data_IF_473733222708
#
_entry.id   IF_473733222708
#
_cell.length_a   1.000
_cell.length_b   1.000
_cell.length_c   1.000
_cell.angle_alpha   90.00
_cell.angle_beta   90.00
_cell.angle_gamma   90.00
#
_symmetry.space_group_name_H-M   'P 1'
#
loop_
_entity.id
_entity.type
_entity.pdbx_description
1 polymer ?
#
# COMPACT_ATOMS: atom_id res chain seq x y z
N UNK A 1 3.39 2.61 17.73
CA UNK A 1 4.87 2.53 17.59
C UNK A 1 5.65 1.15 17.23
N UNK A 2 5.16 0.24 18.35
CA UNK A 2 6.01 -1.23 18.11
C UNK A 2 4.86 -2.01 16.96
N UNK A 3 3.61 -1.76 16.85
CA UNK A 3 2.75 -1.86 15.87
C UNK A 3 3.16 -2.20 14.39
N UNK A 4 3.55 -0.54 13.82
CA UNK A 4 3.73 -0.27 12.38
C UNK A 4 5.45 -0.92 12.56
N UNK A 5 6.34 -0.83 13.02
CA UNK A 5 7.30 -1.60 12.68
C UNK A 5 6.64 -3.36 12.87
N UNK A 6 5.94 -3.33 13.75
CA UNK A 6 6.45 -5.01 13.57
C UNK A 6 5.27 -5.00 11.94
N UNK A 7 4.25 -4.47 11.80
CA UNK A 7 3.77 -4.57 10.62
C UNK A 7 5.12 -4.98 9.12
N UNK A 8 5.13 -4.22 9.02
CA UNK A 8 6.33 -3.99 7.87
C UNK A 8 7.05 -4.92 8.11
N UNK A 9 7.88 -5.08 9.49
CA UNK A 9 8.75 -6.20 10.00
C UNK A 9 8.05 -7.70 9.16
N UNK A 10 6.92 -8.00 9.98
CA UNK A 10 6.32 -9.21 9.45
C UNK A 10 6.00 -9.57 7.79
N UNK A 11 5.93 -8.00 7.32
CA UNK A 11 6.07 -8.38 5.27
C UNK A 11 7.32 -8.97 5.22
N UNK A 12 8.79 -8.11 5.59
CA UNK A 12 10.08 -8.36 5.38
C UNK A 12 9.95 -9.99 5.74
N UNK A 13 9.69 -10.64 7.06
CA UNK A 13 10.35 -11.50 7.86
C UNK A 13 9.57 -12.60 6.97
N UNK A 14 8.05 -12.48 6.18
CA UNK A 14 7.51 -13.69 6.15
C UNK A 14 8.01 -13.87 4.55
N UNK A 15 7.95 -12.74 3.79
CA UNK A 15 8.53 -12.76 2.62
C UNK A 15 10.24 -13.67 2.46
N UNK A 16 11.11 -13.25 3.40
CA UNK A 16 12.29 -13.62 3.21
C UNK A 16 11.98 -15.60 4.03
N UNK A 17 11.18 -15.56 4.78
CA UNK A 17 11.25 -16.70 4.99
C UNK A 17 10.52 -17.72 4.37
N UNK A 18 9.65 -17.66 3.59
CA UNK A 18 8.81 -17.84 2.07
C UNK A 18 9.84 -18.20 1.23
N UNK A 19 10.71 -17.56 1.10
CA UNK A 19 12.28 -17.46 0.08
C UNK A 19 13.11 -18.78 0.39
N UNK A 20 13.61 -18.92 1.95
CA UNK A 20 14.22 -19.24 2.96
C UNK A 20 13.31 -21.20 2.83
N UNK A 21 12.13 -21.39 2.82
CA UNK A 21 11.73 -22.28 3.02
C UNK A 21 11.55 -23.14 1.69
N UNK A 22 11.15 -22.46 0.60
CA UNK A 22 10.91 -22.57 -1.05
C UNK A 22 12.52 -23.17 -1.08
N UNK A 23 13.57 -23.10 -0.43
CA UNK A 23 14.69 -23.32 -1.13
C UNK A 23 15.36 -23.23 -2.17
N UNK A 24 14.65 -22.18 -3.16
CA UNK A 24 15.21 -22.04 -4.73
C UNK A 24 15.27 -20.78 -4.73
N UNK A 25 15.89 -20.01 -5.53
CA UNK A 25 16.30 -18.83 -5.46
C UNK A 25 16.28 -18.32 -6.68
N UNK A 26 15.66 -17.95 -8.11
CA UNK A 26 15.20 -18.22 -8.99
C UNK A 26 15.14 -16.56 -9.22
N UNK A 27 15.42 -16.06 -10.35
CA UNK A 27 15.35 -14.37 -10.48
C UNK A 27 14.01 -13.91 -10.05
N UNK A 28 13.04 -14.38 -10.30
CA UNK A 28 11.56 -13.46 -10.29
C UNK A 28 11.55 -13.71 -8.54
N UNK A 29 11.86 -14.74 -8.11
CA UNK A 29 11.82 -15.11 -6.74
C UNK A 29 12.33 -14.04 -5.56
N UNK A 30 13.81 -13.61 -6.03
CA UNK A 30 14.99 -12.60 -5.51
C UNK A 30 14.17 -11.44 -5.67
N UNK A 31 13.48 -10.76 -7.27
CA UNK A 31 13.81 -9.71 -7.54
C UNK A 31 12.07 -9.22 -6.85
N UNK A 32 11.29 -10.41 -6.75
CA UNK A 32 9.79 -10.04 -5.97
C UNK A 32 10.01 -9.92 -4.54
N UNK A 33 10.60 -11.05 -3.71
CA UNK A 33 11.20 -10.20 -2.88
C UNK A 33 11.58 -9.22 -2.40
N UNK A 34 12.63 -8.76 -3.01
CA UNK A 34 13.86 -7.48 -3.27
C UNK A 34 12.67 -6.68 -3.21
N UNK A 35 11.77 -6.27 -3.83
CA UNK A 35 10.51 -5.44 -4.41
C UNK A 35 9.60 -5.18 -3.18
N UNK A 36 9.25 -6.41 -2.63
CA UNK A 36 8.36 -6.86 -1.15
C UNK A 36 8.88 -5.91 -0.10
N UNK A 37 10.21 -6.09 0.07
CA UNK A 37 11.32 -5.87 1.49
C UNK A 37 11.26 -4.32 0.83
N UNK A 38 11.77 -3.74 -0.58
CA UNK A 38 11.80 -2.73 -0.53
C UNK A 38 10.46 -1.52 -0.13
N UNK A 39 9.29 -2.14 -0.64
CA UNK A 39 7.49 -1.24 -0.07
C UNK A 39 7.59 -1.45 1.31
N UNK A 40 8.02 -2.52 2.00
CA UNK A 40 7.79 -3.01 3.92
C UNK A 40 8.73 -1.77 4.18
N UNK A 41 9.96 -1.82 3.68
CA UNK A 41 11.16 -1.18 4.47
C UNK A 41 10.83 0.95 4.35
N UNK A 42 10.05 0.96 2.77
CA UNK A 42 9.48 2.46 2.94
C UNK A 42 8.51 2.53 4.00
N UNK A 43 7.41 1.69 3.86
CA UNK A 43 6.14 1.91 4.81
C UNK A 43 6.55 1.77 6.20
N UNK A 44 7.48 1.31 6.71
CA UNK A 44 7.45 0.76 7.87
C UNK A 44 8.54 2.38 8.64
N UNK A 45 9.33 2.78 7.78
CA UNK A 45 10.07 4.17 7.80
C UNK A 45 9.11 5.71 8.35
N UNK A 46 8.26 5.50 6.56
CA UNK A 46 7.17 6.59 6.70
C UNK A 46 6.42 6.69 8.62
N UNK A 47 6.08 5.60 8.39
CA UNK A 47 4.90 5.63 9.73
C UNK A 47 6.02 5.71 10.79
N UNK A 48 7.33 5.28 11.34
CA UNK A 48 8.20 5.66 12.22
C UNK A 48 8.35 6.94 12.44
N UNK A 49 8.86 7.77 11.25
CA UNK A 49 9.01 8.95 11.10
C UNK A 49 7.90 9.60 11.87
N UNK A 50 6.53 9.64 11.25
CA UNK A 50 5.31 9.83 11.40
C UNK A 50 5.10 10.11 12.99
N UNK A 51 5.16 8.81 13.94
CA UNK A 51 4.91 8.54 15.34
C UNK A 51 6.38 9.34 15.94
N UNK A 52 7.33 9.35 15.28
CA UNK A 52 8.39 10.15 16.21
C UNK A 52 8.15 11.46 16.23
N UNK A 53 7.28 12.27 15.14
CA UNK A 53 6.51 14.02 14.69
C UNK A 53 5.79 13.92 15.96
N UNK A 54 4.48 12.77 15.81
CA UNK A 54 3.13 12.80 16.75
C UNK A 54 3.24 12.62 18.05
N UNK A 55 4.27 12.04 18.92
CA UNK A 55 4.81 12.24 20.27
C UNK A 55 3.62 11.05 20.58
N UNK A 56 3.13 10.22 20.04
CA UNK A 56 1.99 9.51 21.11
C UNK A 56 0.86 8.63 19.84
N UNK A 57 0.66 7.73 19.78
CA UNK A 57 -0.57 6.89 19.15
C UNK A 57 -1.39 6.93 19.79
N UNK A 58 -2.52 7.80 19.87
CA UNK A 58 -3.48 7.39 20.24
C UNK A 58 -4.28 6.28 19.78
N UNK A 59 -4.65 5.75 19.26
CA UNK A 59 -5.21 4.73 18.56
C UNK A 59 -5.49 3.26 19.25
N UNK A 60 -4.30 3.44 20.36
CA UNK A 60 -3.96 2.20 21.10
C UNK A 60 -4.64 2.31 22.53
N UNK A 61 -4.34 3.61 23.11
CA UNK A 61 -4.81 3.42 23.87
C UNK A 61 -6.22 3.30 24.35
N UNK A 62 -7.09 2.92 23.94
CA UNK A 62 -8.60 2.19 24.05
C UNK A 62 -8.39 0.68 23.66
N UNK A 63 -7.70 0.01 22.83
CA UNK A 63 -7.77 -1.54 22.36
C UNK A 63 -6.52 -1.97 23.24
N UNK A 64 -5.44 -1.32 24.04
CA UNK A 64 -5.09 -2.33 24.96
C UNK A 64 -5.90 -2.45 26.24
N UNK A 65 -7.25 -2.06 26.68
CA UNK A 65 -7.89 -2.47 27.77
C UNK A 65 -8.82 -3.61 27.33
N UNK A 66 -8.90 -4.08 26.58
CA UNK A 66 -9.78 -5.20 25.73
C UNK A 66 -8.87 -5.82 25.39
N UNK A 67 -8.93 -7.26 25.70
CA UNK A 67 -8.18 -8.30 25.33
C UNK A 67 -8.73 -8.68 23.99
N UNK A 68 -10.21 -9.07 23.69
CA UNK A 68 -11.09 -9.33 22.88
C UNK A 68 -10.68 -8.52 21.47
N UNK A 69 -10.65 -6.50 22.01
CA UNK A 69 -10.75 -6.12 20.66
C UNK A 69 -9.20 -6.16 20.44
N UNK A 70 -8.01 -6.10 20.98
CA UNK A 70 -6.76 -6.78 20.79
C UNK A 70 -6.38 -7.59 19.86
N UNK A 71 -7.22 -8.91 20.14
CA UNK A 71 -7.17 -9.71 19.17
C UNK A 71 -7.86 -10.16 18.54
N UNK A 72 -8.64 -9.47 17.92
CA UNK A 72 -9.63 -8.81 16.57
C UNK A 72 -8.94 -8.49 15.66
N UNK A 73 -8.10 -6.71 16.25
CA UNK A 73 -7.47 -5.91 15.85
C UNK A 73 -5.58 -7.05 15.00
N UNK A 74 -5.32 -7.52 16.32
CA UNK A 74 -4.46 -8.36 15.76
C UNK A 74 -4.78 -9.26 14.29
N UNK A 75 -5.92 -10.16 14.69
CA UNK A 75 -6.23 -11.48 13.69
C UNK A 75 -6.50 -10.86 12.11
N UNK A 76 -6.96 -9.56 11.80
CA UNK A 76 -7.17 -8.48 10.79
C UNK A 76 -6.08 -8.03 10.16
N UNK A 77 -4.78 -7.37 10.98
CA UNK A 77 -3.74 -7.07 10.72
C UNK A 77 -3.12 -8.17 9.76
N UNK A 78 -2.76 -9.67 10.93
CA UNK A 78 -2.61 -11.16 10.36
C UNK A 78 -2.75 -11.27 8.58
N UNK A 79 -4.51 -11.47 8.93
CA UNK A 79 -5.21 -11.42 7.82
C UNK A 79 -5.01 -10.67 6.17
N UNK A 80 -4.59 -8.86 6.67
CA UNK A 80 -4.41 -8.54 5.69
C UNK A 80 -2.86 -8.63 5.55
N UNK A 81 -1.49 -8.71 5.92
CA UNK A 81 -1.07 -9.11 5.71
C UNK A 81 -0.48 -10.26 4.65
N UNK A 82 -1.29 -11.49 5.16
CA UNK A 82 -1.34 -12.73 4.60
C UNK A 82 -2.48 -12.31 2.89
N UNK A 83 -3.03 -11.50 2.91
CA UNK A 83 -3.84 -11.43 1.61
C UNK A 83 -3.14 -10.85 1.22
N UNK A 84 -2.41 -9.67 1.31
CA UNK A 84 -1.49 -9.06 0.35
C UNK A 84 0.16 -9.55 -0.12
N UNK A 85 0.52 -10.33 0.20
CA UNK A 85 1.35 -11.36 0.34
C UNK A 85 1.40 -12.67 -0.35
N UNK A 86 0.04 -12.95 -0.46
CA UNK A 86 -0.48 -14.46 -1.57
C UNK A 86 0.32 -14.24 -2.91
N UNK A 87 0.46 -13.60 -4.06
CA UNK A 87 1.06 -13.71 -4.79
C UNK A 87 2.67 -13.80 -4.76
N UNK A 88 3.26 -13.30 -3.78
CA UNK A 88 4.15 -13.63 -3.36
C UNK A 88 5.11 -15.11 -2.80
N UNK A 89 3.86 -15.40 -1.92
CA UNK A 89 4.45 -16.69 -1.23
C UNK A 89 4.17 -17.62 -2.19
N UNK A 90 2.93 -17.72 -2.99
CA UNK A 90 2.88 -18.53 -3.93
C UNK A 90 4.38 -18.22 -5.07
N UNK A 91 4.67 -17.73 -5.45
CA UNK A 91 5.72 -17.38 -6.68
C UNK A 91 7.30 -18.04 -5.62
N UNK A 92 7.35 -17.97 -4.33
CA UNK A 92 7.87 -18.58 -3.74
C UNK A 92 8.09 -19.77 -3.69
N UNK A 93 6.91 -20.82 -3.58
CA UNK A 93 6.83 -22.10 -3.60
C UNK A 93 7.09 -22.54 -5.25
N UNK A 94 7.15 -21.59 -6.19
CA UNK A 94 6.95 -22.62 -7.82
C UNK A 94 8.65 -22.83 -7.94
N UNK A 95 8.06 -24.30 -8.29
CA UNK A 95 9.28 -25.15 -9.20
C UNK A 95 10.01 -24.35 -10.84
N UNK A 96 8.64 -24.37 -11.25
CA UNK A 96 8.82 -24.15 -12.68
C UNK A 96 9.50 -22.58 -12.86
N UNK A 97 11.12 -22.45 -13.51
CA UNK A 97 11.81 -21.36 -13.72
C UNK A 97 11.78 -21.70 -15.05
N UNK A 98 10.90 -21.18 -15.94
CA UNK A 98 11.13 -20.46 -17.80
C UNK A 98 11.76 -18.96 -17.69
N UNK A 99 12.25 -18.93 -18.63
CA UNK A 99 12.66 -17.76 -19.02
C UNK A 99 11.93 -17.04 -19.15
N UNK A 100 12.71 -15.52 -18.54
CA UNK A 100 11.64 -14.25 -17.99
C UNK A 100 11.09 -14.04 -19.67
N UNK A 101 9.65 -13.65 -19.47
CA UNK A 101 8.82 -12.99 -20.58
C UNK A 101 8.14 -11.74 -20.57
N UNK A 102 7.49 -11.38 -21.58
CA UNK A 102 7.17 -9.87 -21.15
C UNK A 102 6.41 -9.81 -20.10
N UNK A 103 5.16 -10.98 -19.48
CA UNK A 103 4.59 -10.39 -17.93
C UNK A 103 5.38 -10.42 -16.98
N UNK A 104 6.64 -10.33 -17.09
CA UNK A 104 7.51 -10.32 -15.90
C UNK A 104 8.02 -8.65 -15.39
N UNK A 105 8.29 -8.07 -16.95
CA UNK A 105 8.89 -6.75 -17.07
C UNK A 105 7.32 -6.03 -16.87
N UNK A 106 6.21 -6.36 -17.21
CA UNK A 106 5.40 -5.98 -17.49
C UNK A 106 4.71 -5.52 -16.32
N UNK A 107 4.87 -6.44 -14.86
CA UNK A 107 4.00 -6.57 -13.69
C UNK A 107 5.52 -5.67 -12.95
N UNK A 108 7.17 -6.12 -12.66
CA UNK A 108 8.01 -5.26 -12.72
C UNK A 108 7.87 -3.60 -13.30
N UNK A 109 7.50 -3.38 -13.71
CA UNK A 109 7.49 -2.12 -14.48
C UNK A 109 6.22 -1.28 -13.97
N UNK A 110 5.06 -2.02 -13.68
CA UNK A 110 3.86 -1.51 -13.16
C UNK A 110 4.02 -1.14 -11.48
N UNK A 111 4.73 -2.34 -10.88
CA UNK A 111 5.45 -2.10 -9.36
C UNK A 111 6.42 -0.74 -9.23
N UNK A 112 7.05 -0.59 -10.54
CA UNK A 112 7.88 0.71 -10.44
C UNK A 112 7.17 1.98 -10.58
N UNK A 113 6.57 1.53 -11.12
CA UNK A 113 5.55 3.45 -11.56
C UNK A 113 4.90 3.26 -10.07
N UNK A 114 4.09 2.13 -9.45
CA UNK A 114 3.69 2.49 -8.38
C UNK A 114 4.41 3.20 -7.05
N UNK A 115 5.21 2.39 -6.94
CA UNK A 115 6.52 2.96 -6.29
C UNK A 115 6.56 4.49 -6.46
N UNK A 116 7.19 4.58 -7.55
CA UNK A 116 7.21 6.23 -7.88
C UNK A 116 6.47 6.89 -7.43
N UNK A 117 5.40 7.09 -7.77
CA UNK A 117 3.82 7.45 -7.42
C UNK A 117 3.65 7.72 -6.07
N UNK A 118 3.86 6.90 -5.34
CA UNK A 118 3.77 6.52 -4.06
C UNK A 118 4.53 7.24 -3.53
N UNK A 119 5.69 7.21 -3.06
CA UNK A 119 6.64 7.66 -2.73
C UNK A 119 7.05 9.72 -3.44
N UNK A 120 6.74 10.14 -4.53
CA UNK A 120 5.60 11.54 -5.24
C UNK A 120 4.99 11.77 -4.50
N UNK A 121 3.78 11.45 -4.55
CA UNK A 121 2.57 11.82 -3.64
C UNK A 121 2.89 12.05 -2.15
N UNK A 122 3.93 11.47 -0.96
CA UNK A 122 3.62 11.57 -0.06
C UNK A 122 5.00 12.26 0.02
N UNK A 123 5.64 12.66 -0.65
CA UNK A 123 7.20 13.43 -0.62
C UNK A 123 6.01 15.21 -0.55
N UNK A 124 5.54 15.38 -1.67
CA UNK A 124 4.32 16.32 -1.81
C UNK A 124 3.16 16.91 -0.82
N UNK A 125 2.92 15.57 -0.44
CA UNK A 125 2.05 16.00 1.05
C UNK A 125 2.62 16.55 2.15
N UNK A 126 3.67 15.82 2.65
CA UNK A 126 4.92 15.95 3.73
C UNK A 126 5.48 17.31 3.39
N UNK A 127 5.67 17.33 2.68
CA UNK A 127 6.30 19.06 1.94
C UNK A 127 5.42 19.90 2.32
N UNK A 128 4.36 19.70 1.64
CA UNK A 128 2.97 20.74 1.89
C UNK A 128 2.83 21.09 3.40
N UNK A 129 2.55 20.26 4.59
CA UNK A 129 2.24 20.01 5.61
C UNK A 129 3.24 21.03 6.50
N UNK A 130 4.74 20.57 6.08
CA UNK A 130 5.75 21.21 6.92
C UNK A 130 6.01 22.53 6.74
N UNK A 131 5.03 23.50 5.74
CA UNK A 131 4.90 24.36 5.68
C UNK A 131 4.36 25.22 6.61
N UNK A 132 4.22 26.37 7.61
CA UNK A 132 3.45 26.71 8.16
C UNK A 132 2.57 27.59 7.93
N UNK A 133 2.95 28.25 6.36
CA UNK A 133 1.55 28.76 5.65
C UNK A 133 0.45 28.62 5.55
N UNK A 134 0.66 27.10 4.98
CA UNK A 134 -0.47 25.77 4.76
C UNK A 134 -1.30 25.30 5.82
N UNK A 135 -1.12 25.39 7.63
CA UNK A 135 -1.48 24.97 8.44
C UNK A 135 -3.23 25.29 7.33
N UNK A 136 -4.28 24.29 8.17
CA UNK A 136 -5.58 24.27 7.72
C UNK A 136 -6.10 24.49 6.27
N UNK A 137 -4.77 24.29 5.16
CA UNK A 137 -5.23 24.20 4.17
C UNK A 137 -5.28 22.63 3.24
N UNK A 138 -5.54 22.66 2.63
CA UNK A 138 -5.53 21.49 1.71
C UNK A 138 -4.29 21.03 0.23
N UNK A 139 -3.91 20.40 -0.28
CA UNK A 139 -2.85 20.12 -1.23
C UNK A 139 -3.96 20.18 -2.74
N UNK A 140 -3.28 21.10 -3.32
CA UNK A 140 -3.63 20.56 -4.83
C UNK A 140 -3.08 20.47 -5.92
N UNK A 141 -2.04 20.51 -5.49
CA UNK A 141 -0.73 20.35 -6.67
C UNK A 141 0.14 19.14 -6.95
N UNK A 142 0.53 19.22 -8.20
CA UNK A 142 1.49 18.41 -8.32
C UNK A 142 0.42 16.77 -8.53
N UNK A 143 0.64 15.60 -8.40
CA UNK A 143 0.00 14.54 -8.15
C UNK A 143 -1.09 14.63 -7.86
N UNK A 144 -1.77 15.72 -6.88
CA UNK A 144 -2.91 15.58 -5.58
C UNK A 144 -3.69 16.53 -6.81
N UNK A 145 -3.29 17.35 -7.73
CA UNK A 145 -3.96 18.20 -8.39
C UNK A 145 -4.99 17.15 -9.97
N UNK A 146 -3.84 16.05 -10.07
CA UNK A 146 -4.51 14.89 -10.73
C UNK A 146 -5.71 13.92 -10.43
N UNK A 147 -5.15 13.83 -8.85
CA UNK A 147 -5.89 12.34 -8.58
C UNK A 147 -5.86 12.86 -7.08
N UNK A 148 -6.99 12.62 -6.08
CA UNK A 148 -7.04 13.53 -5.14
C UNK A 148 -6.37 12.59 -4.10
N UNK A 149 -6.49 11.00 -4.52
CA UNK A 149 -5.71 10.04 -3.44
C UNK A 149 -4.61 9.15 -4.51
N UNK A 150 -3.37 9.87 -4.72
CA UNK A 150 -2.31 9.67 -5.50
C UNK A 150 -1.31 8.45 -5.38
N UNK A 151 -1.25 8.15 -3.85
CA UNK A 151 -0.93 7.29 -2.88
C UNK A 151 -1.39 6.02 -2.76
N UNK A 152 -2.90 5.93 -3.04
CA UNK A 152 -3.31 4.50 -3.09
C UNK A 152 -3.50 4.16 -4.19
N UNK A 153 -3.84 5.10 -5.53
CA UNK A 153 -3.05 5.00 -7.03
C UNK A 153 -1.92 3.57 -7.24
N UNK A 154 -0.80 4.21 -6.18
CA UNK A 154 0.68 3.88 -6.36
C UNK A 154 0.21 2.41 -5.53
N UNK A 155 -0.39 2.14 -4.41
CA UNK A 155 -0.56 1.05 -3.99
C UNK A 155 -1.36 0.03 -4.54
N UNK A 156 -1.50 0.24 -5.34
CA UNK A 156 -2.91 -0.04 -6.38
C UNK A 156 -2.20 -1.51 -7.49
N UNK A 157 -1.53 0.05 -8.18
CA UNK A 157 -0.26 -0.57 -9.30
C UNK A 157 0.88 -1.39 -8.55
N UNK A 158 1.11 -0.84 -7.74
CA UNK A 158 2.04 -2.20 -6.80
C UNK A 158 1.95 -3.29 -6.74
N UNK A 159 0.86 -3.77 -6.01
CA UNK A 159 0.07 -5.25 -6.03
C UNK A 159 -0.67 -5.81 -6.93
N UNK A 160 -0.95 -4.60 -8.30
CA UNK A 160 -1.18 -5.03 -9.72
C UNK A 160 0.05 -5.81 -9.65
N UNK A 161 1.33 -5.25 -10.07
CA UNK A 161 2.69 -5.44 -10.42
C UNK A 161 2.71 -6.93 -9.94
N UNK A 162 2.76 -7.24 -8.44
CA UNK A 162 3.05 -8.13 -8.14
C UNK A 162 2.09 -9.29 -8.39
N UNK A 163 1.34 -9.16 -8.66
CA UNK A 163 0.44 -10.26 -9.20
C UNK A 163 0.63 -10.59 -10.58
N UNK A 164 1.00 -9.30 -11.17
CA UNK A 164 0.80 -9.91 -12.94
C UNK A 164 2.14 -10.61 -13.01
N UNK A 165 3.46 -9.92 -12.07
CA UNK A 165 4.70 -10.59 -12.35
C UNK A 165 4.49 -12.33 -11.98
N UNK A 166 4.00 -12.66 -11.08
CA UNK A 166 4.23 -13.86 -10.34
C UNK A 166 3.03 -15.27 -11.41
N UNK A 167 2.00 -14.16 -11.77
CA UNK A 167 1.51 -14.55 -12.53
C UNK A 167 1.57 -15.13 -13.85
N UNK A 168 3.09 -15.02 -13.90
CA UNK A 168 3.63 -15.59 -15.61
C UNK A 168 4.19 -16.80 -15.46
N UNK A 169 4.44 -17.31 -14.48
CA UNK A 169 4.77 -18.45 -14.14
C UNK A 169 3.16 -19.79 -13.08
N UNK A 170 2.33 -18.93 -12.92
CA UNK A 170 1.02 -19.70 -12.35
C UNK A 170 -0.03 -20.49 -12.99
N UNK A 171 -0.04 -21.34 -12.11
CA UNK A 171 -1.26 -22.68 -12.61
C UNK A 171 -1.79 -22.94 -12.17
N UNK A 172 -3.66 -23.50 -12.60
CA UNK A 172 -4.28 -23.31 -11.81
C UNK A 172 -4.93 -22.70 -10.79
N UNK A 173 -4.83 -23.12 -9.49
CA UNK A 173 -5.51 -22.58 -8.38
C UNK A 173 -4.21 -21.41 -7.81
N UNK A 174 -3.14 -21.22 -8.78
CA UNK A 174 -2.41 -20.34 -7.63
C UNK A 174 -2.99 -18.82 -8.90
N UNK A 175 -4.12 -18.72 -9.76
CA UNK A 175 -3.98 -17.69 -9.89
C UNK A 175 -5.43 -16.64 -9.18
N UNK A 176 -5.91 -17.64 -8.35
CA UNK A 176 -6.92 -16.89 -6.92
C UNK A 176 -6.34 -16.15 -6.17
N UNK A 177 -4.68 -15.93 -6.18
CA UNK A 177 -3.78 -15.11 -5.61
C UNK A 177 -4.04 -13.53 -6.53
N UNK A 178 -4.95 -13.25 -7.60
CA UNK A 178 -5.24 -12.33 -7.87
C UNK A 178 -6.71 -11.63 -6.83
N UNK A 179 -7.34 -12.74 -6.11
CA UNK A 179 -7.69 -11.76 -4.75
C UNK A 179 -6.88 -10.65 -4.08
N UNK A 180 -5.79 -10.37 -4.11
CA UNK A 180 -4.62 -9.58 -3.71
C UNK A 180 -4.91 -8.41 -3.72
N UNK A 181 -4.94 -8.26 -5.01
CA UNK A 181 -4.77 -6.80 -5.62
C UNK A 181 -6.76 -6.23 -5.81
N UNK A 182 -7.02 -7.42 -5.99
CA UNK A 182 -8.95 -7.06 -5.77
C UNK A 182 -9.21 -6.51 -4.34
N UNK A 183 -8.31 -7.72 -3.22
CA UNK A 183 -8.71 -7.19 -1.72
C UNK A 183 -8.21 -5.50 -1.55
N UNK A 184 -6.81 -5.73 -1.60
CA UNK A 184 -6.39 -3.89 -1.76
C UNK A 184 -7.28 -2.63 -2.35
N UNK A 185 -7.18 -3.35 -3.60
CA UNK A 185 -8.53 -2.30 -4.18
C UNK A 185 -9.78 -2.17 -3.17
N UNK A 186 -10.66 -2.89 -2.96
CA UNK A 186 -11.67 -2.87 -1.98
C UNK A 186 -11.49 -1.83 -0.81
N UNK A 187 -10.43 -2.49 -0.46
CA UNK A 187 -10.22 -1.85 1.19
C UNK A 187 -9.60 -0.22 0.95
N UNK A 188 -8.79 -0.01 0.39
CA UNK A 188 -8.87 1.08 -0.14
C UNK A 188 -9.99 2.65 -0.67
N UNK A 189 -10.57 1.57 -1.67
CA UNK A 189 -11.67 2.83 -2.19
C UNK A 189 -13.00 2.53 -1.64
N UNK A 190 -13.88 1.41 -1.25
CA UNK A 190 -15.31 1.18 -0.10
C UNK A 190 -14.92 1.59 1.27
N UNK A 191 -13.94 0.74 1.73
CA UNK A 191 -14.00 0.18 3.19
C UNK A 191 -13.04 1.16 4.04
N UNK A 192 -12.06 1.83 4.36
CA UNK A 192 -11.10 2.04 4.94
C UNK A 192 -10.22 3.54 4.48
N UNK A 193 -9.92 3.25 3.05
CA UNK A 193 -9.06 4.26 2.30
C UNK A 193 -9.83 5.45 2.57
N UNK A 194 -10.50 6.04 0.95
CA UNK A 194 -11.04 6.86 0.37
C UNK A 194 -12.15 7.46 1.40
N UNK A 195 -13.40 6.51 1.52
CA UNK A 195 -14.35 7.12 2.08
C UNK A 195 -14.42 7.70 3.52
N UNK A 196 -12.94 7.17 4.31
CA UNK A 196 -12.82 7.80 5.18
C UNK A 196 -12.48 8.99 5.34
N UNK A 197 -11.20 9.38 4.51
CA UNK A 197 -10.03 10.67 4.21
C UNK A 197 -11.09 11.46 3.57
N UNK A 198 -12.57 11.19 2.62
CA UNK A 198 -13.09 12.28 2.19
C UNK A 198 -13.81 12.38 3.05
N UNK A 199 -14.32 11.97 4.08
CA UNK A 199 -15.55 12.57 5.38
C UNK A 199 -14.54 13.14 6.16
N UNK A 200 -13.48 12.69 6.61
CA UNK A 200 -12.83 13.78 7.58
C UNK A 200 -12.29 14.86 6.57
N UNK A 201 -12.28 14.67 5.05
CA UNK A 201 -11.63 16.60 4.73
C UNK A 201 -12.92 17.16 4.49
N UNK A 202 -14.51 16.35 4.00
CA UNK A 202 -15.80 17.18 4.68
C UNK A 202 -15.74 17.78 5.77
N UNK A 203 -15.45 17.27 6.86
CA UNK A 203 -15.59 17.69 8.21
C UNK A 203 -14.67 18.76 8.25
N UNK A 204 -13.86 19.01 7.75
CA UNK A 204 -12.79 20.11 8.36
C UNK A 204 -12.65 21.37 7.16
N UNK A 205 -13.22 20.96 5.92
CA UNK A 205 -13.19 21.89 5.10
C UNK A 205 -14.07 22.11 3.78
N UNK A 206 -15.39 21.46 4.30
CA UNK A 206 -16.64 21.31 3.43
C UNK A 206 -17.55 22.25 3.15
N UNK A 207 -17.14 23.72 4.29
CA UNK A 207 -17.96 24.61 4.06
C UNK A 207 -16.66 25.96 2.94
N UNK A 208 -15.57 25.39 2.76
CA UNK A 208 -14.65 26.34 2.19
C UNK A 208 -15.22 25.78 0.53
N UNK A 209 -15.42 26.84 -0.16
CA UNK A 209 -15.54 27.12 -1.45
C UNK A 209 -14.60 26.39 -3.13
N UNK A 210 -13.55 26.33 -2.29
CA UNK A 210 -12.32 26.15 -3.02
C UNK A 210 -11.97 24.32 -2.84
N UNK A 211 -12.45 23.96 -1.82
CA UNK A 211 -12.05 22.43 -1.61
C UNK A 211 -13.29 22.08 -2.34
N UNK A 212 -14.38 22.55 -2.15
CA UNK A 212 -15.54 21.84 -2.95
C UNK A 212 -15.15 21.79 -4.51
N UNK A 213 -14.83 22.69 -4.66
CA UNK A 213 -14.49 23.15 -6.56
C UNK A 213 -13.20 22.42 -6.62
N UNK A 214 -12.30 21.64 -6.25
CA UNK A 214 -11.36 21.16 -5.52
C UNK A 214 -11.69 19.42 -5.91
N UNK A 215 -12.42 19.30 -5.33
CA UNK A 215 -13.39 18.19 -5.14
C UNK A 215 -14.25 17.85 -6.52
N UNK A 216 -14.66 18.52 -6.92
CA UNK A 216 -15.65 18.23 -8.51
C UNK A 216 -14.55 18.32 -9.30
N UNK A 217 -13.63 18.62 -9.71
CA UNK A 217 -12.49 19.22 -10.48
C UNK A 217 -11.19 18.10 -10.72
N UNK A 218 -11.09 17.50 -9.65
CA UNK A 218 -10.02 16.30 -9.88
C UNK A 218 -10.55 15.26 -9.20
N UNK A 219 -10.10 14.04 -10.03
CA UNK A 219 -10.36 12.51 -9.90
C UNK A 219 -10.21 12.16 -8.63
N UNK A 220 -10.84 10.72 -8.41
CA UNK A 220 -10.77 10.42 -7.00
C UNK A 220 -9.61 9.34 -6.92
N UNK A 221 -8.99 8.90 -8.31
CA UNK A 221 -8.09 8.08 -8.29
C UNK A 221 -7.43 8.11 -9.92
N UNK A 222 -8.12 8.03 -10.58
CA UNK A 222 -7.82 7.69 -12.21
C UNK A 222 -8.27 8.94 -12.85
N UNK A 223 -7.28 9.86 -13.33
CA UNK A 223 -7.84 10.64 -13.85
C UNK A 223 -8.83 10.44 -15.19
N UNK A 224 -9.80 11.42 -15.47
CA UNK A 224 -10.71 10.94 -16.68
C UNK A 224 -11.42 9.56 -16.28
N UNK A 225 -10.87 8.64 -15.69
CA UNK A 225 -11.95 7.29 -15.17
C UNK A 225 -12.95 7.10 -14.31
N UNK A 226 -12.19 7.87 -13.09
CA UNK A 226 -12.56 7.91 -11.47
C UNK A 226 -12.25 8.66 -10.99
#
# INVERSE_FOLDING_TARGET
TFYDLAGGGTFALLSLLSLRWGGRYYQRQKIQTGMVCTWALRLSLFLFHRVLKAGSDSRFKHARKDPKMFLLYWTIQGLWVFATLLPTLLLNEEKNNPALGERDYAGWGLWALGMLVEIIADYQKSAFKNNPANKDKFIQSGLWSLSRHPNYLGEILLQTGLYISASSVFRGYQHLSAVSPVFVFLLLTRLSGIPILERQGMKRWGQNPAYLAYRRNTAVLIPYIW
#
